data_IF_197502884727
#
_entry.id   IF_197502884727
#
_cell.length_a   1.000
_cell.length_b   1.000
_cell.length_c   1.000
_cell.angle_alpha   90.00
_cell.angle_beta   90.00
_cell.angle_gamma   90.00
#
_symmetry.space_group_name_H-M   'P 1'
#
loop_
_entity.id
_entity.type
_entity.pdbx_description
1 polymer ?
#
# COMPACT_ATOMS: atom_id res chain seq x y z
N UNK A 1 -3.42 -7.86 -30.85
CA UNK A 1 -3.70 -7.13 -29.96
C UNK A 1 -5.11 -6.61 -29.81
N UNK A 2 -5.77 -7.16 -28.37
CA UNK A 2 -6.68 -7.06 -28.44
C UNK A 2 -7.99 -6.17 -28.58
N UNK A 3 -8.82 -5.21 -29.38
CA UNK A 3 -9.29 -3.80 -29.58
C UNK A 3 -9.63 -3.15 -28.42
N UNK A 4 -10.42 -3.81 -27.25
CA UNK A 4 -10.32 -3.09 -25.56
C UNK A 4 -9.32 -2.82 -25.12
N UNK A 5 -8.04 -3.51 -25.00
CA UNK A 5 -6.84 -3.10 -24.59
C UNK A 5 -6.71 -1.21 -25.62
N UNK A 6 -6.67 -1.54 -26.43
CA UNK A 6 -6.17 -0.35 -27.35
C UNK A 6 -6.66 0.62 -26.97
N UNK A 7 -8.60 1.20 -26.84
CA UNK A 7 -9.57 1.72 -26.32
C UNK A 7 -9.22 2.11 -24.83
N UNK A 8 -8.45 1.43 -24.42
CA UNK A 8 -7.86 1.51 -22.79
C UNK A 8 -6.75 2.35 -22.82
N UNK A 9 -5.78 2.75 -23.79
CA UNK A 9 -4.78 2.88 -23.83
C UNK A 9 -4.74 4.42 -24.39
N UNK A 10 -6.30 4.49 -25.47
CA UNK A 10 -6.36 5.74 -25.70
C UNK A 10 -7.05 6.68 -24.93
N UNK A 11 -8.13 6.22 -23.82
CA UNK A 11 -8.69 6.70 -23.31
C UNK A 11 -7.20 7.66 -21.93
N UNK A 12 -6.61 6.50 -21.78
CA UNK A 12 -5.47 7.22 -21.23
C UNK A 12 -4.26 8.21 -21.63
N UNK A 13 -4.37 8.43 -22.51
CA UNK A 13 -3.52 9.63 -23.01
C UNK A 13 -2.08 8.81 -23.58
N UNK A 14 -1.64 7.79 -23.31
CA UNK A 14 -0.68 7.00 -23.78
C UNK A 14 0.13 7.36 -25.31
N UNK A 15 1.31 8.31 -25.52
CA UNK A 15 1.48 8.66 -26.92
C UNK A 15 1.67 6.79 -27.18
N UNK A 16 1.44 6.73 -28.63
CA UNK A 16 2.12 5.38 -29.21
C UNK A 16 3.50 5.33 -29.04
N UNK A 17 4.32 6.26 -28.87
CA UNK A 17 5.91 5.43 -29.25
C UNK A 17 6.57 4.81 -27.87
N UNK A 18 5.65 5.40 -26.51
CA UNK A 18 5.70 4.70 -25.52
C UNK A 18 5.61 3.25 -25.57
N UNK A 19 4.29 2.82 -26.32
CA UNK A 19 3.91 1.40 -26.42
C UNK A 19 5.08 0.39 -26.37
N UNK A 20 6.33 0.78 -27.70
CA UNK A 20 7.21 -0.02 -28.02
C UNK A 20 7.97 -0.29 -26.71
N UNK A 21 8.67 0.88 -26.01
CA UNK A 21 9.20 0.88 -24.70
C UNK A 21 8.54 -0.11 -23.52
N UNK A 22 7.12 -0.19 -23.74
CA UNK A 22 5.89 -1.09 -22.58
C UNK A 22 6.15 -2.38 -23.03
N UNK A 23 6.12 -2.57 -24.75
CA UNK A 23 6.65 -3.76 -25.14
C UNK A 23 7.79 -4.53 -24.31
N UNK A 24 8.73 -4.28 -23.83
CA UNK A 24 9.32 -4.97 -22.73
C UNK A 24 8.80 -5.06 -21.54
N UNK A 25 7.83 -4.20 -21.06
CA UNK A 25 6.95 -4.27 -19.98
C UNK A 25 5.78 -5.77 -20.40
N UNK A 26 6.09 -7.39 -20.10
CA UNK A 26 5.37 -7.91 -20.28
C UNK A 26 3.46 -8.15 -20.17
N UNK A 27 2.42 -7.44 -20.73
CA UNK A 27 1.06 -7.23 -20.63
C UNK A 27 0.26 -8.07 -20.64
N UNK A 28 1.08 -9.10 -19.76
CA UNK A 28 0.65 -10.33 -19.36
C UNK A 28 -1.51 -10.06 -19.16
N UNK A 29 -1.58 -10.72 -20.12
CA UNK A 29 -3.78 -10.47 -19.66
C UNK A 29 -3.65 -11.20 -18.28
N UNK A 30 -4.33 -10.27 -17.20
CA UNK A 30 -4.43 -9.98 -15.82
C UNK A 30 -5.30 -10.83 -15.79
N UNK A 31 -5.25 -12.42 -15.70
CA UNK A 31 -6.29 -13.19 -14.99
C UNK A 31 -5.83 -13.47 -13.40
N UNK A 32 -6.44 -13.80 -12.67
CA UNK A 32 -6.51 -13.92 -11.02
C UNK A 32 -4.80 -14.31 -10.64
N UNK A 33 -4.31 -13.33 -10.03
CA UNK A 33 -2.92 -13.04 -8.79
C UNK A 33 -2.04 -14.45 -9.90
N UNK A 34 -1.92 -13.89 -10.69
CA UNK A 34 -0.41 -14.70 -11.10
C UNK A 34 0.26 -13.63 -11.83
N UNK A 35 0.85 -12.66 -10.65
CA UNK A 35 1.67 -11.42 -10.83
C UNK A 35 3.11 -11.75 -10.33
N UNK A 36 4.18 -11.92 -11.49
CA UNK A 36 5.54 -12.07 -11.23
C UNK A 36 6.75 -12.91 -10.66
N UNK A 37 5.40 -13.36 -9.48
CA UNK A 37 5.79 -14.73 -8.91
C UNK A 37 6.39 -16.06 -9.45
N UNK A 38 5.84 -16.16 -10.52
CA UNK A 38 5.81 -17.26 -11.71
C UNK A 38 6.97 -17.07 -12.51
N UNK A 39 7.16 -15.90 -13.07
CA UNK A 39 7.97 -15.26 -14.22
C UNK A 39 9.43 -14.76 -13.44
N UNK A 40 9.45 -14.58 -12.69
CA UNK A 40 10.93 -14.06 -11.78
C UNK A 40 11.25 -14.78 -10.43
N UNK A 41 10.48 -15.76 -10.08
CA UNK A 41 10.43 -16.75 -8.78
C UNK A 41 12.31 -16.98 -8.61
N UNK A 42 13.08 -17.67 -9.94
CA UNK A 42 14.22 -18.09 -9.73
C UNK A 42 15.25 -16.65 -9.53
N UNK A 43 15.02 -15.55 -10.03
CA UNK A 43 15.75 -14.46 -9.67
C UNK A 43 15.75 -13.72 -8.15
N UNK A 44 14.11 -14.10 -7.84
CA UNK A 44 14.10 -13.35 -6.29
C UNK A 44 14.76 -14.42 -5.20
N UNK A 45 14.70 -15.93 -5.52
CA UNK A 45 15.03 -16.74 -4.81
C UNK A 45 16.91 -16.85 -5.10
N UNK A 46 17.30 -16.65 -5.93
CA UNK A 46 19.10 -16.29 -6.26
C UNK A 46 18.93 -14.91 -5.21
N UNK A 47 18.65 -14.08 -5.07
CA UNK A 47 18.75 -12.91 -3.89
C UNK A 47 18.24 -13.12 -2.40
N UNK A 48 17.78 -14.54 -2.34
CA UNK A 48 16.85 -14.70 -1.06
C UNK A 48 16.12 -13.67 -0.34
N UNK A 49 15.19 -13.34 -1.58
CA UNK A 49 13.97 -12.38 -1.81
C UNK A 49 12.82 -13.70 -1.68
N UNK A 50 11.99 -13.67 -0.39
CA UNK A 50 11.18 -14.10 -0.26
C UNK A 50 10.12 -13.53 -0.68
N UNK A 51 9.00 -13.88 -1.65
CA UNK A 51 7.51 -12.86 -2.30
C UNK A 51 6.52 -14.52 -2.41
N UNK A 52 5.74 -14.34 -1.46
CA UNK A 52 5.10 -15.10 -1.74
C UNK A 52 3.16 -14.57 -1.66
N UNK A 53 2.23 -15.55 -1.50
CA UNK A 53 1.39 -14.90 -0.94
C UNK A 53 1.13 -15.59 0.90
N UNK A 54 0.63 -14.61 1.37
CA UNK A 54 0.78 -14.65 3.05
C UNK A 54 0.70 -16.02 3.85
N UNK A 55 -0.42 -16.61 2.86
CA UNK A 55 -0.91 -17.86 3.35
C UNK A 55 0.28 -18.82 3.38
N UNK A 56 1.00 -18.95 2.04
CA UNK A 56 2.12 -20.14 1.99
C UNK A 56 3.27 -19.55 2.94
N UNK A 57 3.54 -18.25 2.87
CA UNK A 57 4.77 -17.94 4.42
C UNK A 57 4.28 -18.53 5.55
N UNK A 58 2.53 -18.30 6.07
CA UNK A 58 2.48 -19.22 7.18
C UNK A 58 2.92 -20.40 7.36
N UNK A 59 2.51 -21.41 5.89
CA UNK A 59 3.14 -22.93 6.47
C UNK A 59 4.80 -23.07 6.28
N UNK A 60 5.54 -21.93 5.11
CA UNK A 60 6.56 -22.57 5.22
C UNK A 60 7.84 -21.16 5.78
N UNK A 61 7.63 -20.34 6.39
CA UNK A 61 8.08 -19.64 7.04
C UNK A 61 7.52 -19.34 8.34
N UNK A 62 7.05 -19.93 9.19
CA UNK A 62 6.54 -19.90 10.15
C UNK A 62 6.81 -19.17 11.59
N UNK A 63 8.31 -19.26 11.60
CA UNK A 63 9.03 -18.69 12.32
C UNK A 63 9.14 -17.08 12.37
N UNK A 64 9.78 -16.62 11.25
CA UNK A 64 9.60 -15.10 10.60
C UNK A 64 8.06 -14.35 10.52
N UNK A 65 6.72 -14.91 9.94
CA UNK A 65 5.42 -14.78 10.13
C UNK A 65 5.34 -14.40 11.42
N UNK A 66 5.42 -15.29 12.48
CA UNK A 66 5.40 -15.33 13.92
C UNK A 66 5.94 -14.23 14.42
N UNK A 67 7.13 -13.98 14.44
CA UNK A 67 7.82 -12.79 14.77
C UNK A 67 6.98 -11.28 14.30
N UNK A 68 6.86 -11.24 13.29
CA UNK A 68 6.29 -10.10 12.83
C UNK A 68 4.70 -9.28 12.62
N UNK A 69 4.39 -10.75 12.55
CA UNK A 69 2.44 -10.29 12.23
C UNK A 69 1.76 -10.02 13.06
N UNK A 70 1.23 -8.76 13.10
CA UNK A 70 0.57 -8.05 14.09
C UNK A 70 1.48 -7.09 15.36
N UNK A 71 2.59 -7.06 14.81
CA UNK A 71 3.88 -6.25 15.52
C UNK A 71 3.78 -4.69 15.53
N UNK A 72 3.29 -4.42 14.22
CA UNK A 72 2.63 -3.07 14.10
C UNK A 72 1.58 -3.15 14.28
N UNK A 73 0.43 -3.50 13.31
CA UNK A 73 -1.37 -3.74 13.61
C UNK A 73 -1.33 -4.12 14.65
N UNK A 74 -1.42 -4.78 15.59
CA UNK A 74 -2.09 -5.73 16.51
C UNK A 74 -3.39 -6.06 15.99
N UNK A 75 -4.19 -7.13 16.34
CA UNK A 75 -5.26 -7.76 16.27
C UNK A 75 -6.65 -6.81 17.05
N UNK A 76 -6.10 -5.96 17.95
CA UNK A 76 -6.93 -5.25 18.86
C UNK A 76 -7.03 -3.77 18.45
N UNK A 77 -6.27 -3.22 16.85
CA UNK A 77 -5.64 -2.17 17.12
C UNK A 77 -7.22 -0.67 16.63
N UNK A 78 -7.84 -1.25 15.98
CA UNK A 78 -8.76 -0.76 15.69
C UNK A 78 -10.66 -1.62 15.21
N UNK A 79 -11.67 -1.34 14.97
CA UNK A 79 -12.54 -2.50 14.47
C UNK A 79 -12.38 -3.36 13.50
N UNK A 80 -11.71 -1.95 12.09
CA UNK A 80 -11.74 -3.14 10.71
C UNK A 80 -10.26 -3.78 10.83
N UNK A 81 -9.00 -3.23 11.71
CA UNK A 81 -8.39 -4.22 12.06
C UNK A 81 -8.38 -5.73 11.97
N UNK A 82 -9.42 -5.57 13.60
CA UNK A 82 -9.61 -6.75 14.32
C UNK A 82 -10.79 -7.58 13.83
N UNK A 83 -11.88 -7.19 12.86
CA UNK A 83 -12.32 -7.74 11.94
C UNK A 83 -11.38 -8.78 10.88
N UNK A 84 -10.25 -7.87 10.17
CA UNK A 84 -9.70 -8.44 9.07
C UNK A 84 -8.56 -9.26 9.98
N UNK A 85 -8.43 -9.32 11.14
CA UNK A 85 -7.35 -10.47 11.89
C UNK A 85 -7.58 -11.64 11.93
N UNK A 86 -9.04 -11.47 12.10
CA UNK A 86 -10.06 -12.76 12.37
C UNK A 86 -10.37 -13.21 11.08
N UNK A 87 -10.51 -12.83 9.93
CA UNK A 87 -11.45 -13.16 8.69
C UNK A 87 -10.28 -13.10 7.52
N UNK A 88 -9.21 -12.43 7.31
CA UNK A 88 -8.34 -12.64 6.52
C UNK A 88 -7.20 -14.16 5.86
N UNK A 89 -8.13 -14.05 4.52
CA UNK A 89 -7.33 -15.57 4.23
C UNK A 89 -6.54 -15.04 2.95
N UNK A 90 -5.87 -14.33 2.73
CA UNK A 90 -5.05 -13.97 1.77
C UNK A 90 -4.28 -12.55 1.82
N UNK A 91 -3.38 -12.31 0.83
CA UNK A 91 -2.18 -11.24 0.99
C UNK A 91 -1.16 -11.59 0.92
N UNK A 92 -0.11 -10.31 1.01
CA UNK A 92 1.29 -10.72 0.75
C UNK A 92 2.29 -10.78 1.39
N UNK A 93 2.98 -11.77 1.62
CA UNK A 93 4.40 -11.67 2.16
C UNK A 93 5.44 -11.04 1.36
N UNK A 94 6.17 -10.41 2.20
CA UNK A 94 7.56 -9.69 1.16
C UNK A 94 8.57 -9.94 2.70
N UNK A 95 9.43 -10.85 2.32
CA UNK A 95 11.35 -10.76 2.94
C UNK A 95 12.36 -9.96 2.29
N UNK A 96 12.49 -9.76 2.55
CA UNK A 96 14.34 -8.76 1.75
C UNK A 96 15.75 -8.81 2.83
N UNK A 97 16.70 -10.11 2.47
CA UNK A 97 17.72 -10.43 3.70
C UNK A 97 18.46 -9.20 3.75
N UNK A 98 19.35 -9.32 4.77
CA UNK A 98 20.31 -8.73 5.06
C UNK A 98 20.85 -7.93 4.21
N UNK A 99 21.48 -6.53 3.83
CA UNK A 99 22.06 -5.62 2.52
C UNK A 99 21.57 -6.11 1.55
N UNK A 100 20.86 -6.64 1.17
CA UNK A 100 19.78 -7.25 -0.38
C UNK A 100 18.92 -5.79 -0.81
N UNK A 101 19.68 -5.48 -1.94
CA UNK A 101 19.07 -4.75 -2.66
C UNK A 101 18.01 -5.29 -3.40
N UNK A 102 16.78 -5.57 -3.53
CA UNK A 102 15.66 -6.56 -4.10
C UNK A 102 16.27 -6.20 -5.76
N UNK A 103 16.25 -6.89 -6.29
CA UNK A 103 16.50 -6.99 -7.73
C UNK A 103 15.46 -6.22 -9.12
N UNK A 104 14.12 -6.38 -8.45
CA UNK A 104 13.26 -5.93 -9.18
C UNK A 104 12.16 -5.61 -8.40
N UNK A 105 10.89 -4.37 -8.88
CA UNK A 105 10.19 -3.87 -8.56
C UNK A 105 9.24 -4.80 -8.25
N UNK A 106 8.46 -5.68 -7.46
CA UNK A 106 7.20 -6.01 -6.85
C UNK A 106 6.33 -5.34 -7.11
N UNK A 107 5.04 -6.17 -7.53
CA UNK A 107 4.11 -5.69 -7.95
C UNK A 107 3.02 -6.35 -7.56
N UNK A 108 1.56 -5.97 -7.01
CA UNK A 108 0.74 -6.93 -6.68
C UNK A 108 -0.89 -6.08 -7.24
N UNK A 109 -1.34 -7.29 -7.40
CA UNK A 109 -2.69 -6.46 -8.46
C UNK A 109 -4.14 -7.19 -7.78
N UNK A 110 -4.68 -6.22 -6.99
CA UNK A 110 -5.79 -6.94 -6.07
C UNK A 110 -7.37 -6.48 -7.38
N UNK A 111 -7.99 -7.82 -7.70
CA UNK A 111 -9.31 -7.22 -8.39
C UNK A 111 -10.45 -8.24 -7.56
N UNK A 112 -11.25 -7.77 -7.16
CA UNK A 112 -12.57 -8.24 -6.05
C UNK A 112 -13.25 -8.47 -7.27
N UNK A 113 -13.54 -10.04 -7.38
CA UNK A 113 -14.36 -11.09 -8.47
C UNK A 113 -15.67 -11.42 -7.98
N UNK A 114 -16.03 -11.25 -6.64
CA UNK A 114 -17.04 -12.11 -6.03
C UNK A 114 -17.95 -10.91 -5.01
N UNK A 115 -18.99 -11.57 -5.63
CA UNK A 115 -20.28 -10.55 -5.23
C UNK A 115 -20.62 -10.75 -3.38
N UNK A 116 -21.39 -9.93 -2.89
CA UNK A 116 -21.08 -10.14 -1.57
C UNK A 116 -20.44 -10.43 -0.82
N UNK A 117 -18.64 -10.22 -0.86
CA UNK A 117 -18.20 -10.60 -0.40
C UNK A 117 -16.92 -8.97 0.06
N UNK A 118 -16.90 -9.07 1.91
CA UNK A 118 -15.43 -8.20 1.77
C UNK A 118 -14.68 -8.75 1.50
N UNK A 119 -12.79 -7.67 1.04
CA UNK A 119 -12.28 -8.01 0.79
C UNK A 119 -11.49 -8.00 2.15
N UNK A 120 -11.05 -9.21 2.32
CA UNK A 120 -9.89 -8.87 3.99
C UNK A 120 -8.47 -8.86 3.60
N UNK A 121 -7.31 -8.60 2.87
CA UNK A 121 -6.43 -8.94 2.84
C UNK A 121 -4.95 -8.34 3.70
N UNK A 122 -4.06 -9.49 3.97
CA UNK A 122 -3.13 -8.82 5.05
C UNK A 122 -2.25 -8.66 4.56
N UNK A 123 -1.13 -7.82 4.12
CA UNK A 123 -0.17 -7.22 3.89
C UNK A 123 1.23 -6.86 4.50
N UNK A 124 2.36 -8.08 4.47
CA UNK A 124 3.26 -7.78 5.70
C UNK A 124 5.11 -7.94 4.86
N UNK A 125 5.67 -6.71 5.01
CA UNK A 125 6.68 -6.40 4.18
C UNK A 125 7.68 -6.29 5.39
N UNK A 126 8.81 -6.98 5.54
CA UNK A 126 9.52 -6.88 6.17
C UNK A 126 11.15 -6.65 5.29
N UNK A 127 12.00 -5.01 5.42
CA UNK A 127 13.13 -5.11 5.24
C UNK A 127 14.35 -5.22 6.18
N UNK A 128 15.15 -6.51 6.22
CA UNK A 128 16.23 -6.98 7.27
C UNK A 128 17.48 -5.63 7.21
N UNK A 129 18.37 -5.79 7.64
CA UNK A 129 19.31 -4.72 7.87
C UNK A 129 20.13 -4.15 6.66
N UNK A 130 20.18 -2.90 6.16
CA UNK A 130 21.00 -2.61 4.70
C UNK A 130 20.39 -2.99 3.67
N UNK A 131 18.54 -3.74 3.81
CA UNK A 131 17.92 -3.97 3.09
C UNK A 131 17.21 -2.73 2.21
N UNK A 132 17.06 -3.33 0.74
CA UNK A 132 15.84 -2.17 0.08
C UNK A 132 15.01 -2.77 -0.99
N UNK A 133 13.60 -2.49 -0.90
CA UNK A 133 12.80 -2.88 -1.73
C UNK A 133 11.47 -1.45 -2.47
N UNK A 134 11.46 -1.85 -3.55
CA UNK A 134 10.08 -0.84 -3.89
C UNK A 134 8.62 -2.26 -4.33
N UNK A 135 7.87 -1.65 -3.77
CA UNK A 135 6.79 -2.77 -3.57
C UNK A 135 5.41 -1.95 -4.33
N UNK A 136 4.65 -2.12 -5.36
CA UNK A 136 3.55 -1.35 -6.20
C UNK A 136 2.67 -2.14 -5.53
N UNK A 137 1.19 -1.84 -5.04
CA UNK A 137 -0.21 -2.54 -4.92
C UNK A 137 -1.05 -1.49 -5.94
N UNK A 138 -1.37 -2.30 -6.77
CA UNK A 138 -3.16 -1.97 -8.01
C UNK A 138 -4.04 -2.31 -6.83
N UNK A 139 -4.91 -1.65 -7.28
CA UNK A 139 -6.56 -2.47 -6.30
C UNK A 139 -7.40 -1.78 -7.70
N UNK A 140 -8.03 -2.49 -8.04
CA UNK A 140 -9.49 -2.39 -9.41
C UNK A 140 -10.75 -3.31 -8.78
N UNK A 141 -11.89 -2.45 -9.03
CA UNK A 141 -13.61 -3.21 -9.12
C UNK A 141 -14.29 -3.26 -10.00
N UNK A 142 -14.99 -4.26 -10.39
CA UNK A 142 -15.89 -3.82 -11.71
C UNK A 142 -17.28 -3.16 -10.54
N UNK A 143 -18.35 -2.49 -11.33
CA UNK A 143 -19.19 -1.63 -11.02
C UNK A 143 -19.86 -3.00 -10.16
N UNK A 144 -20.69 -2.49 -9.56
CA UNK A 144 -22.52 -3.31 -8.56
C UNK A 144 -22.75 -2.08 -8.22
N UNK A 145 -23.82 -2.41 -8.06
CA UNK A 145 -25.16 -1.62 -7.43
C UNK A 145 -25.25 -1.85 -5.87
N UNK A 146 -24.26 -3.01 -5.88
CA UNK A 146 -24.82 -3.06 -3.54
C UNK A 146 -22.77 -2.47 -3.16
N UNK A 147 -23.06 -2.13 -2.22
CA UNK A 147 -21.52 -1.43 -1.63
C UNK A 147 -20.62 -2.70 -1.09
N UNK A 148 -19.84 -2.39 -1.26
CA UNK A 148 -18.68 -3.75 -1.20
C UNK A 148 -17.34 -2.80 0.43
N UNK A 149 -17.23 -3.63 1.06
CA UNK A 149 -16.03 -3.41 2.02
C UNK A 149 -14.76 -3.58 1.63
N UNK A 150 -13.68 -3.06 1.67
CA UNK A 150 -12.23 -3.29 1.30
C UNK A 150 -11.39 -2.79 3.12
N UNK A 151 -11.41 -3.80 3.10
CA UNK A 151 -10.28 -3.85 4.80
C UNK A 151 -9.50 -4.55 4.49
N UNK A 152 -8.29 -3.60 4.22
CA UNK A 152 -6.86 -4.50 4.07
C UNK A 152 -6.03 -4.02 5.80
N UNK A 153 -5.22 -4.31 5.81
CA UNK A 153 -4.32 -3.84 6.79
C UNK A 153 -2.70 -3.97 5.85
N UNK A 154 -1.72 -3.27 6.55
CA UNK A 154 -0.88 -3.42 5.83
C UNK A 154 0.26 -3.06 6.74
N UNK A 155 1.43 -4.14 7.38
CA UNK A 155 2.10 -4.08 8.45
C UNK A 155 3.78 -3.50 7.38
N UNK A 156 4.75 -2.82 7.30
CA UNK A 156 5.88 -2.39 6.69
C UNK A 156 7.34 -2.81 8.29
N UNK A 157 8.14 -3.17 7.75
CA UNK A 157 9.22 -3.20 9.10
C UNK A 157 10.47 -3.21 8.70
N UNK A 158 10.91 -2.14 8.83
CA UNK A 158 12.37 -1.54 8.37
C UNK A 158 13.64 -1.58 9.48
N UNK A 159 14.31 -2.58 9.24
CA UNK A 159 15.56 -2.75 10.00
C UNK A 159 16.47 -1.23 10.08
N UNK A 160 17.64 -1.62 10.30
CA UNK A 160 18.58 -0.81 10.44
C UNK A 160 19.35 -0.55 8.84
N UNK A 161 19.31 0.64 8.66
CA UNK A 161 20.10 1.34 7.30
C UNK A 161 18.58 0.68 6.29
N UNK A 162 18.05 0.26 6.46
CA UNK A 162 16.43 -0.45 5.63
C UNK A 162 16.06 0.37 4.86
N UNK A 163 15.20 -0.09 3.45
CA UNK A 163 14.28 1.13 3.01
C UNK A 163 13.38 0.56 2.33
N UNK A 164 12.06 0.73 2.57
CA UNK A 164 10.55 0.36 2.47
C UNK A 164 10.01 1.54 1.43
N UNK A 165 9.98 1.76 0.22
CA UNK A 165 9.32 2.48 -0.56
C UNK A 165 7.92 1.57 -1.32
N UNK A 166 6.61 2.18 -0.73
CA UNK A 166 5.38 1.40 -0.95
C UNK A 166 4.35 2.26 -1.69
N UNK A 167 3.92 1.67 -2.97
CA UNK A 167 2.78 2.41 -3.81
C UNK A 167 2.18 1.88 -3.71
N UNK A 168 1.12 2.68 -3.90
CA UNK A 168 -0.40 2.36 -4.19
C UNK A 168 -1.03 3.04 -5.68
N UNK A 169 -1.83 2.27 -6.10
CA UNK A 169 -2.52 3.22 -7.64
C UNK A 169 -3.82 2.42 -6.66
N UNK A 170 -5.11 3.09 -7.14
CA UNK A 170 -6.53 2.71 -6.58
C UNK A 170 -7.42 2.90 -7.23
N UNK A 171 -8.16 2.74 -7.92
CA UNK A 171 -9.01 3.07 -9.32
C UNK A 171 -10.30 1.99 -8.74
N UNK A 172 -11.02 2.14 -7.91
CA UNK A 172 -12.04 2.02 -7.68
C UNK A 172 -13.70 2.08 -7.96
N UNK A 173 -14.71 1.31 -8.04
CA UNK A 173 -16.24 1.89 -8.47
C UNK A 173 -16.95 2.69 -7.52
N UNK A 174 -16.59 4.17 -7.67
CA UNK A 174 -17.33 5.21 -6.69
C UNK A 174 -18.59 5.26 -6.35
N UNK A 175 -19.45 4.12 -7.16
CA UNK A 175 -21.55 4.63 -7.11
C UNK A 175 -21.87 4.83 -8.51
N UNK A 176 -22.95 5.17 -8.17
CA UNK A 176 -23.65 5.93 -9.68
C UNK A 176 -23.94 6.91 -9.64
N UNK A 177 -24.32 7.60 -10.41
CA UNK A 177 -24.10 9.74 -10.34
C UNK A 177 -25.24 9.93 -8.99
N UNK A 178 -26.01 9.43 -8.80
CA UNK A 178 -26.65 9.34 -7.04
C UNK A 178 -25.63 8.83 -5.69
N UNK A 179 -25.06 8.70 -6.09
CA UNK A 179 -24.23 7.93 -4.86
C UNK A 179 -24.47 6.48 -4.39
N UNK A 180 -25.31 5.94 -5.32
CA UNK A 180 -25.82 4.10 -4.54
C UNK A 180 -24.32 3.41 -5.15
N UNK A 181 -24.39 2.76 -4.19
CA UNK A 181 -23.34 1.57 -4.45
C UNK A 181 -21.94 1.51 -3.98
N UNK A 182 -21.18 1.42 -4.93
CA UNK A 182 -19.34 1.93 -5.01
C UNK A 182 -18.68 1.06 -3.25
N UNK A 183 -17.81 1.38 -3.45
CA UNK A 183 -16.74 0.76 -2.67
C UNK A 183 -16.43 1.72 -1.18
N UNK A 184 -16.60 0.77 0.30
CA UNK A 184 -15.94 1.09 1.10
C UNK A 184 -14.50 1.07 1.68
N UNK A 185 -13.87 1.92 1.62
CA UNK A 185 -12.11 1.35 1.56
C UNK A 185 -11.70 1.79 2.51
N UNK A 186 -11.52 0.99 3.96
CA UNK A 186 -11.28 1.11 5.44
C UNK A 186 -9.71 0.62 5.69
N UNK A 187 -8.70 1.04 5.53
CA UNK A 187 -7.64 0.39 5.47
C UNK A 187 -6.43 0.51 6.45
N UNK A 188 -6.30 -0.25 7.32
CA UNK A 188 -5.21 0.29 8.48
C UNK A 188 -3.73 0.12 7.93
N UNK A 189 -2.79 0.86 7.21
CA UNK A 189 -1.50 0.71 7.04
C UNK A 189 -0.46 1.27 7.70
N UNK A 190 0.27 0.72 8.69
CA UNK A 190 1.53 1.15 9.03
C UNK A 190 2.68 0.92 9.14
N UNK A 191 3.82 1.67 9.04
CA UNK A 191 5.43 1.55 8.71
C UNK A 191 5.97 1.30 10.01
N UNK A 192 6.54 0.45 10.85
CA UNK A 192 7.87 0.71 11.42
C UNK A 192 9.29 0.94 10.97
N UNK A 193 9.80 2.07 10.87
CA UNK A 193 11.20 2.60 11.02
C UNK A 193 11.62 1.94 12.10
N UNK A 194 12.08 1.22 11.98
CA UNK A 194 12.44 0.04 13.83
C UNK A 194 13.72 0.09 14.10
N UNK A 195 15.01 -0.11 13.11
CA UNK A 195 16.28 0.06 13.10
C UNK A 195 16.41 1.50 12.45
N UNK A 196 17.86 1.87 12.83
CA UNK A 196 18.53 3.24 13.09
C UNK A 196 18.78 3.37 12.07
N UNK A 197 18.52 4.50 11.33
CA UNK A 197 18.28 5.22 9.79
C UNK A 197 17.38 4.51 8.82
N UNK A 198 16.78 3.72 8.91
CA UNK A 198 15.63 2.87 8.58
C UNK A 198 14.66 4.03 7.59
N UNK A 199 14.00 3.77 6.24
CA UNK A 199 13.19 4.94 5.86
C UNK A 199 12.32 3.86 4.83
N UNK A 200 11.04 4.62 5.72
CA UNK A 200 10.04 4.08 5.04
C UNK A 200 9.05 4.93 3.65
N UNK A 201 8.73 5.02 2.52
CA UNK A 201 7.93 6.17 1.59
C UNK A 201 6.95 5.31 1.20
N UNK A 202 5.61 6.24 1.39
CA UNK A 202 4.30 6.23 1.27
C UNK A 202 4.17 6.59 0.04
N UNK A 203 3.70 6.26 -0.98
CA UNK A 203 2.79 7.02 -2.61
C UNK A 203 1.85 6.48 -2.55
N UNK A 204 0.86 7.34 -2.42
CA UNK A 204 -0.57 6.95 -3.07
C UNK A 204 -1.19 8.03 -4.36
N UNK A 205 -1.81 7.02 -5.05
CA UNK A 205 -3.01 7.65 -5.85
C UNK A 205 -4.23 7.08 -6.02
N UNK A 206 -5.33 8.25 -5.22
CA UNK A 206 -6.62 7.48 -4.76
C UNK A 206 -7.70 7.84 -5.55
N UNK A 207 -8.34 7.35 -6.19
CA UNK A 207 -9.79 7.66 -6.65
C UNK A 207 -10.42 6.38 -6.67
N UNK A 208 -12.17 6.54 -6.83
CA UNK A 208 -13.15 5.54 -7.00
C UNK A 208 -13.68 5.07 -6.15
N UNK A 209 -13.45 5.47 -4.96
CA UNK A 209 -14.02 4.80 -3.87
C UNK A 209 -15.48 5.88 -3.34
N UNK A 210 -16.50 5.34 -3.03
CA UNK A 210 -17.97 5.98 -2.41
C UNK A 210 -17.16 6.32 -1.01
N UNK A 211 -16.43 5.57 -0.17
CA UNK A 211 -16.12 6.37 0.90
C UNK A 211 -14.80 5.70 1.10
N UNK A 212 -13.17 6.79 1.27
CA UNK A 212 -12.26 6.13 1.78
C UNK A 212 -11.84 6.70 3.34
N UNK A 213 -11.29 5.68 3.95
CA UNK A 213 -10.73 6.09 5.16
C UNK A 213 -9.57 5.05 5.74
N UNK A 214 -8.25 6.29 5.40
CA UNK A 214 -7.11 5.48 5.65
C UNK A 214 -6.41 6.56 6.33
N UNK A 215 -5.23 6.04 6.75
CA UNK A 215 -4.61 7.06 7.64
C UNK A 215 -2.74 6.24 7.54
N UNK A 216 -2.01 6.05 6.38
CA UNK A 216 -0.69 5.26 6.19
C UNK A 216 -0.10 6.16 7.16
N UNK A 217 0.89 5.11 8.48
CA UNK A 217 1.38 5.64 9.45
C UNK A 217 3.30 5.51 9.15
N UNK A 218 3.91 6.49 9.61
CA UNK A 218 5.46 5.97 9.83
C UNK A 218 5.42 6.12 11.46
N UNK A 219 5.88 4.67 12.49
CA UNK A 219 6.45 5.00 13.98
C UNK A 219 7.74 5.03 13.53
N UNK A 220 8.69 6.06 13.69
CA UNK A 220 10.23 6.27 13.68
C UNK A 220 10.84 6.24 14.63
N UNK A 221 10.79 4.78 15.01
CA UNK A 221 11.65 4.29 16.45
C UNK A 221 12.88 4.42 16.26
N UNK A 222 13.71 4.58 15.57
CA UNK A 222 15.05 3.93 15.25
C UNK A 222 15.74 5.41 15.37
N UNK A 223 16.97 5.54 15.80
CA UNK A 223 17.60 7.09 15.30
C UNK A 223 17.78 7.59 13.81
N UNK A 224 17.68 8.76 13.59
CA UNK A 224 17.95 9.36 12.33
C UNK A 224 16.93 8.51 11.19
N UNK A 225 15.61 7.88 11.46
CA UNK A 225 14.87 7.23 10.60
C UNK A 225 13.91 8.33 10.04
N UNK A 226 13.62 7.59 8.58
CA UNK A 226 13.05 8.54 7.67
C UNK A 226 11.65 8.43 7.46
N UNK A 227 11.03 9.11 7.43
CA UNK A 227 9.09 8.82 7.01
C UNK A 227 8.76 9.90 6.28
N UNK A 228 8.05 9.25 4.82
CA UNK A 228 7.85 9.98 4.14
C UNK A 228 6.65 9.51 3.21
N UNK A 229 5.47 10.52 3.07
CA UNK A 229 4.08 10.16 2.60
C UNK A 229 3.97 10.98 1.72
N UNK A 230 3.30 11.10 0.19
CA UNK A 230 3.55 11.72 -0.79
C UNK A 230 1.84 10.93 -0.80
N UNK A 231 0.68 12.00 -1.58
CA UNK A 231 -0.48 11.33 -1.54
C UNK A 231 -1.05 12.36 -2.52
N UNK A 232 -2.12 11.73 -3.89
CA UNK A 232 -3.39 12.81 -4.46
C UNK A 232 -4.47 11.63 -4.22
N UNK A 233 -5.25 12.94 -3.90
CA UNK A 233 -6.97 11.83 -3.78
C UNK A 233 -7.93 12.67 -4.73
N UNK A 234 -8.33 11.95 -5.64
CA UNK A 234 -9.52 12.70 -6.07
C UNK A 234 -10.96 12.30 -5.83
N UNK A 235 -11.86 13.25 -5.54
CA UNK A 235 -12.90 12.72 -5.47
C UNK A 235 -13.98 13.60 -6.09
N UNK A 236 -14.95 12.96 -6.72
CA UNK A 236 -16.17 13.41 -7.38
C UNK A 236 -17.13 12.65 -7.31
N UNK A 237 -18.45 13.73 -8.14
CA UNK A 237 -19.88 12.80 -7.40
C UNK A 237 -20.03 13.06 -5.87
N UNK A 238 -20.64 11.76 -5.49
CA UNK A 238 -20.65 11.59 -3.76
C UNK A 238 -20.39 11.16 -2.67
N UNK A 239 -18.68 11.02 -3.81
CA UNK A 239 -17.50 10.20 -2.81
C UNK A 239 -17.26 11.07 -2.16
N UNK A 240 -16.66 10.37 -0.75
CA UNK A 240 -16.10 11.04 0.44
C UNK A 240 -15.07 10.42 0.61
N UNK A 241 -13.82 11.15 0.74
CA UNK A 241 -12.34 10.62 1.29
C UNK A 241 -11.93 11.74 3.06
N UNK A 242 -11.94 10.98 3.71
CA UNK A 242 -11.35 10.93 4.75
C UNK A 242 -9.46 10.53 4.94
N UNK A 243 -8.61 10.96 4.10
CA UNK A 243 -7.28 10.73 4.17
C UNK A 243 -6.20 11.26 4.64
N UNK A 244 -5.20 10.56 5.37
CA UNK A 244 -4.01 11.49 5.32
C UNK A 244 -2.79 10.53 6.02
N UNK A 245 -1.63 10.71 6.93
CA UNK A 245 -0.98 10.06 7.34
C UNK A 245 -0.69 10.99 8.93
N UNK A 246 0.09 9.67 9.61
CA UNK A 246 0.66 9.90 10.90
C UNK A 246 1.77 9.90 11.13
N UNK A 247 2.79 10.67 11.13
CA UNK A 247 4.31 10.65 11.83
C UNK A 247 4.25 10.86 13.30
N UNK A 248 5.10 9.47 13.45
CA UNK A 248 5.37 9.15 14.87
C UNK A 248 6.76 9.07 15.04
N UNK A 249 7.18 10.43 15.21
CA UNK A 249 9.12 10.60 16.23
C UNK A 249 9.11 10.10 17.32
N UNK A 250 9.67 8.86 17.67
CA UNK A 250 10.31 8.85 18.76
C UNK A 250 11.93 8.78 18.52
N UNK A 251 12.94 8.09 17.65
CA UNK A 251 13.97 8.55 18.04
C UNK A 251 14.81 9.45 17.41
N UNK A 252 15.81 9.84 17.78
CA UNK A 252 16.60 11.03 17.79
C UNK A 252 16.38 11.68 16.37
N UNK A 253 16.79 12.56 16.27
CA UNK A 253 17.30 13.21 14.57
C UNK A 253 16.54 12.78 13.41
N UNK A 254 14.84 12.45 14.30
CA UNK A 254 14.09 11.39 13.26
C UNK A 254 13.60 12.60 11.96
N UNK A 255 13.47 12.05 11.03
CA UNK A 255 12.63 12.36 9.88
C UNK A 255 11.41 12.75 9.25
N UNK A 256 10.28 13.52 8.69
CA UNK A 256 9.49 13.31 8.03
C UNK A 256 9.23 14.64 7.06
N UNK A 257 8.44 13.84 5.56
CA UNK A 257 7.59 14.79 4.54
C UNK A 257 6.60 14.24 4.35
N UNK A 258 5.66 14.90 4.49
CA UNK A 258 3.95 15.15 3.98
C UNK A 258 3.75 15.72 3.10
N UNK A 259 3.57 15.18 1.88
CA UNK A 259 3.09 15.84 0.92
C UNK A 259 1.41 15.49 0.24
N UNK A 260 0.68 16.33 0.78
CA UNK A 260 -1.15 15.82 0.22
C UNK A 260 -1.39 16.73 -0.61
N UNK A 261 -2.39 16.17 -1.45
CA UNK A 261 -2.79 16.96 -2.75
C UNK A 261 -4.28 16.41 -2.94
N UNK A 262 -5.32 17.39 -2.64
CA UNK A 262 -6.83 16.67 -2.84
C UNK A 262 -7.63 17.34 -4.01
N UNK A 263 -8.22 17.03 -4.56
CA UNK A 263 -9.07 17.26 -5.77
C UNK A 263 -10.69 17.09 -5.18
N UNK A 264 -11.52 17.77 -5.00
CA UNK A 264 -12.25 17.94 -4.81
C UNK A 264 -13.23 18.42 -6.25
N UNK A 265 -13.88 17.74 -6.97
CA UNK A 265 -14.84 18.29 -7.89
C UNK A 265 -16.54 17.60 -7.65
N UNK A 266 -17.29 18.44 -8.13
CA UNK A 266 -19.06 18.26 -8.01
C UNK A 266 -19.82 18.27 -6.52
N UNK A 267 -20.04 17.18 -6.31
CA UNK A 267 -20.51 16.99 -4.57
C UNK A 267 -19.40 16.30 -3.91
N UNK A 268 -18.65 15.86 -4.44
CA UNK A 268 -17.35 15.30 -3.65
C UNK A 268 -16.67 15.62 -2.78
N UNK A 269 -16.67 15.49 -1.30
CA UNK A 269 -16.22 15.57 0.17
C UNK A 269 -14.83 15.51 0.03
N UNK A 270 -13.84 15.57 0.14
CA UNK A 270 -11.88 15.59 0.54
C UNK A 270 -12.11 16.23 1.85
N UNK A 271 -11.58 15.37 2.87
CA UNK A 271 -10.38 15.88 4.32
C UNK A 271 -9.23 15.12 4.27
N UNK A 272 -8.42 16.32 4.46
CA UNK A 272 -7.14 15.73 4.96
C UNK A 272 -7.30 16.13 6.06
N UNK A 273 -6.94 14.74 7.19
CA UNK A 273 -6.43 14.40 8.34
C UNK A 273 -5.24 13.57 9.04
N UNK A 274 -4.33 14.99 8.99
CA UNK A 274 -2.79 14.50 9.59
C UNK A 274 -2.29 14.37 11.19
N UNK A 275 -1.25 13.57 11.70
CA UNK A 275 -1.03 13.49 13.08
C UNK A 275 0.82 13.65 12.89
N UNK A 276 1.33 14.64 13.20
CA UNK A 276 2.69 14.70 13.61
C UNK A 276 2.63 14.88 15.64
N UNK A 277 3.61 13.73 15.62
CA UNK A 277 3.47 13.39 17.01
C UNK A 277 5.11 13.41 17.36
N UNK A 278 5.22 14.23 18.25
CA UNK A 278 7.24 14.27 18.64
C UNK A 278 7.19 13.58 20.16
N UNK A 279 7.64 12.36 20.59
CA UNK A 279 7.98 11.75 21.65
C UNK A 279 8.94 12.70 22.44
N UNK A 280 9.35 12.20 23.79
CA UNK A 280 10.09 12.89 25.00
C UNK A 280 11.23 12.34 24.10
N UNK A 281 12.03 11.43 23.36
CA UNK A 281 13.23 10.67 23.29
C UNK A 281 13.75 11.76 22.08
N UNK A 282 12.59 11.86 21.01
CA UNK A 282 12.81 12.23 19.70
C UNK A 282 13.36 13.66 19.84
N UNK A 283 14.45 14.05 20.18
CA UNK A 283 15.46 15.00 19.88
C UNK A 283 15.64 15.26 18.88
N UNK A 284 15.30 16.88 17.86
CA UNK A 284 16.20 17.29 16.59
C UNK A 284 15.20 16.27 15.68
N UNK A 285 14.10 16.34 16.29
CA UNK A 285 13.15 15.48 14.96
C UNK A 285 12.31 16.57 14.24
N UNK A 286 12.22 16.70 13.00
CA UNK A 286 12.02 17.63 12.20
C UNK A 286 10.58 17.21 11.05
N UNK A 287 9.92 17.62 11.41
CA UNK A 287 8.99 17.20 9.79
C UNK A 287 8.61 18.82 8.66
N UNK A 288 8.53 18.15 7.75
CA UNK A 288 8.46 19.31 6.43
C UNK A 288 6.60 18.60 6.25
N UNK A 289 5.76 19.75 6.67
CA UNK A 289 4.82 19.92 5.75
C UNK A 289 4.29 21.13 5.60
N UNK A 290 4.05 21.25 3.84
CA UNK A 290 3.48 22.28 3.03
C UNK A 290 2.51 22.38 3.25
N UNK A 291 1.67 23.42 3.67
CA UNK A 291 0.16 23.36 4.05
C UNK A 291 -0.21 23.92 2.33
#
# INVERSE_FOLDING_TARGET
MDPKLLETYEKLGIPLHERATLAGVAVDAVFDSVSVATTFRATLARAGVIFCPISEAIRDYPELVRTYLGSVVPPTDNFFASLNSAVFTDGSFVYIPKGVRCPLELSTYFRINAAKTGQFERTLIIADAGASVSYLEGCTAPMRDENQLHAAVVELIALDDAEIRYATVQNWYPGDEQGLGGIYNFVTKRGECRGARSHISWVQVETGSAITWKYPSCILRGDESVGEFYSVAVVRNYQQADTGTKMIHLGRNTRSTILSKGVSAGHGKNAYRGLVHLGREAQCARNYYPV
#
